data_IF_230685265371
#
_entry.id   IF_230685265371
#
_cell.length_a   1.000
_cell.length_b   1.000
_cell.length_c   1.000
_cell.angle_alpha   90.00
_cell.angle_beta   90.00
_cell.angle_gamma   90.00
#
_symmetry.space_group_name_H-M   'P 1'
#
loop_
_entity.id
_entity.type
_entity.pdbx_description
1 polymer ?
#
# COMPACT_ATOMS: atom_id res chain seq x y z
N UNK A 1 22.61 0.22 3.78
CA UNK A 1 21.07 -0.03 2.82
C UNK A 1 20.35 -0.93 2.91
N UNK A 2 19.43 -1.46 2.92
CA UNK A 2 18.22 -2.45 2.98
C UNK A 2 17.68 -2.10 1.46
N UNK A 3 18.04 -3.16 0.74
CA UNK A 3 17.68 -2.97 -0.97
C UNK A 3 16.52 -3.97 -0.64
N UNK A 4 15.46 -3.35 -0.98
CA UNK A 4 13.58 -3.57 -1.14
C UNK A 4 13.24 -4.38 -2.32
N UNK A 5 13.03 -5.94 -2.41
CA UNK A 5 12.82 -6.48 -3.87
C UNK A 5 11.33 -5.94 -4.32
N UNK A 6 11.89 -5.34 -5.32
CA UNK A 6 10.59 -5.18 -6.67
C UNK A 6 9.47 -5.91 -6.31
N UNK A 7 9.68 -7.07 -5.98
CA UNK A 7 8.49 -8.02 -6.32
C UNK A 7 7.58 -8.34 -5.16
N UNK A 8 8.13 -7.61 -3.76
CA UNK A 8 7.45 -7.64 -2.61
C UNK A 8 6.66 -6.62 -2.51
N UNK A 9 7.12 -4.80 -3.29
CA UNK A 9 6.68 -3.76 -3.20
C UNK A 9 5.28 -4.38 -3.99
N UNK A 10 5.43 -4.96 -5.45
CA UNK A 10 4.37 -5.11 -6.39
C UNK A 10 3.17 -6.23 -5.72
N UNK A 11 3.58 -7.24 -5.16
CA UNK A 11 2.72 -8.36 -3.96
C UNK A 11 1.80 -7.06 -2.94
N UNK A 12 2.14 -6.40 -2.01
CA UNK A 12 1.47 -5.26 -1.63
C UNK A 12 0.71 -4.66 -2.24
N UNK A 13 0.96 -3.33 -3.34
CA UNK A 13 0.05 -2.95 -4.43
C UNK A 13 -1.05 -3.65 -4.83
N UNK A 14 -0.58 -4.88 -5.25
CA UNK A 14 -1.64 -5.81 -5.95
C UNK A 14 -3.19 -5.59 -5.12
N UNK A 15 -2.48 -6.13 -3.58
CA UNK A 15 -3.36 -6.64 -2.87
C UNK A 15 -4.10 -5.36 -2.38
N UNK A 16 -3.80 -4.51 -2.71
CA UNK A 16 -4.98 -2.97 -2.72
C UNK A 16 -5.82 -2.90 -3.45
N UNK A 17 -5.02 -3.11 -4.98
CA UNK A 17 -6.04 -2.88 -6.33
C UNK A 17 -7.07 -4.10 -6.16
N UNK A 18 -6.64 -5.15 -5.92
CA UNK A 18 -7.51 -6.63 -5.85
C UNK A 18 -8.84 -6.38 -4.75
N UNK A 19 -8.66 -5.70 -3.76
CA UNK A 19 -9.12 -5.55 -2.44
C UNK A 19 -10.31 -4.16 -3.22
N UNK A 20 -9.97 -3.14 -4.32
CA UNK A 20 -10.36 -1.68 -4.33
C UNK A 20 -9.70 -1.15 -3.48
N UNK A 21 -9.44 -0.96 -2.24
CA UNK A 21 -8.83 -0.45 -1.16
C UNK A 21 -7.75 0.73 -1.93
N UNK A 22 -8.32 1.31 -2.81
CA UNK A 22 -7.13 2.66 -3.91
C UNK A 22 -7.57 4.14 -4.21
N UNK A 23 -8.86 3.94 -2.59
CA UNK A 23 -9.50 5.76 -2.57
C UNK A 23 -10.12 5.78 -0.96
N UNK A 24 -9.71 7.17 -0.26
CA UNK A 24 -10.30 6.73 0.93
C UNK A 24 -11.42 6.23 1.19
N UNK A 25 -12.47 6.30 0.56
CA UNK A 25 -13.63 5.66 0.66
C UNK A 25 -13.85 4.40 1.04
N UNK A 26 -12.93 3.73 0.37
CA UNK A 26 -12.58 2.41 0.11
C UNK A 26 -11.65 1.59 0.70
N UNK A 27 -10.47 2.51 1.94
CA UNK A 27 -9.71 2.06 2.80
C UNK A 27 -10.21 1.05 3.59
N UNK A 28 -9.07 0.02 4.03
CA UNK A 28 -8.63 -1.53 4.55
C UNK A 28 -8.19 -1.27 5.43
N UNK A 29 -8.45 -2.36 6.62
CA UNK A 29 -7.32 -3.03 7.22
C UNK A 29 -6.42 -3.84 6.59
N UNK A 30 -5.14 -3.51 7.23
CA UNK A 30 -4.02 -5.01 7.09
C UNK A 30 -4.40 -6.13 7.02
N UNK A 31 -5.37 -6.52 7.46
CA UNK A 31 -6.18 -7.85 7.51
C UNK A 31 -7.17 -8.78 6.76
N UNK A 32 -7.88 -7.09 6.48
CA UNK A 32 -8.90 -7.41 5.18
C UNK A 32 -7.91 -7.40 3.81
N UNK A 33 -6.40 -6.72 3.87
CA UNK A 33 -5.97 -6.59 2.49
C UNK A 33 -5.27 -8.34 2.63
N UNK A 34 -5.24 -9.06 3.96
CA UNK A 34 -4.21 -10.39 3.58
C UNK A 34 -2.63 -9.81 3.69
N UNK A 35 -2.15 -8.82 4.56
CA UNK A 35 -0.91 -8.52 4.48
C UNK A 35 -0.82 -7.44 6.04
N UNK A 36 0.69 -8.16 5.88
CA UNK A 36 1.41 -7.34 7.72
C UNK A 36 1.68 -6.54 7.37
N UNK A 37 1.77 -5.93 8.36
CA UNK A 37 3.42 -4.17 8.62
C UNK A 37 4.52 -5.02 8.27
N UNK A 38 4.98 -4.53 7.06
CA UNK A 38 6.55 -4.97 7.39
C UNK A 38 7.02 -3.45 6.85
N UNK A 39 8.51 -3.92 6.75
CA UNK A 39 9.47 -2.78 6.34
C UNK A 39 9.14 -2.20 4.73
N UNK A 40 8.82 -2.50 4.16
CA UNK A 40 8.30 -3.09 2.36
C UNK A 40 7.08 -1.72 2.66
N UNK A 41 5.83 -2.38 3.42
CA UNK A 41 5.11 -1.59 3.87
C UNK A 41 5.23 -0.21 3.91
N UNK A 42 5.71 0.42 5.37
CA UNK A 42 6.08 0.83 6.27
C UNK A 42 6.77 1.94 5.25
N UNK A 43 7.55 1.61 3.84
CA UNK A 43 8.34 2.50 3.25
C UNK A 43 7.07 2.66 1.90
N UNK A 44 6.17 2.24 1.89
CA UNK A 44 5.00 2.77 0.76
C UNK A 44 4.26 3.72 1.32
N UNK A 45 3.97 3.94 2.95
CA UNK A 45 3.42 4.76 3.70
C UNK A 45 4.49 5.96 3.37
N UNK A 46 5.94 6.12 3.44
CA UNK A 46 6.88 6.89 4.01
C UNK A 46 7.08 7.69 2.41
N UNK A 47 6.74 6.86 1.03
CA UNK A 47 6.66 7.11 -0.06
C UNK A 47 5.34 7.78 -0.61
N UNK A 48 4.50 8.08 0.06
CA UNK A 48 3.21 8.63 -0.23
C UNK A 48 1.89 7.71 -0.90
N UNK A 49 2.59 6.04 -1.29
CA UNK A 49 1.87 5.51 -2.19
C UNK A 49 0.48 4.78 -1.19
N UNK A 50 0.90 4.44 0.05
CA UNK A 50 -0.21 3.92 0.95
C UNK A 50 -0.55 5.57 2.13
N UNK A 51 -1.74 5.77 2.43
CA UNK A 51 -2.33 6.76 2.74
C UNK A 51 -2.93 6.36 4.10
N UNK A 52 -2.76 6.78 5.19
CA UNK A 52 -3.39 5.98 6.69
C UNK A 52 -4.75 6.78 6.66
N UNK A 53 -5.63 6.50 7.03
CA UNK A 53 -7.19 7.41 7.07
C UNK A 53 -7.37 7.65 8.74
N UNK A 54 -7.17 6.47 9.24
CA UNK A 54 -7.95 6.52 11.38
C UNK A 54 -6.64 5.78 12.01
N UNK A 55 -5.23 5.87 11.38
CA UNK A 55 -4.33 4.97 11.68
C UNK A 55 -4.58 2.85 12.00
N UNK A 56 -5.63 2.68 11.07
CA UNK A 56 -6.19 1.21 11.29
C UNK A 56 -6.41 1.07 9.77
N UNK A 57 -7.12 1.93 9.05
CA UNK A 57 -7.14 2.01 7.81
C UNK A 57 -6.28 2.14 6.29
N UNK A 58 -6.38 1.73 5.42
CA UNK A 58 -5.49 2.10 4.79
C UNK A 58 -5.70 2.26 3.34
N UNK A 59 -5.62 2.99 2.45
CA UNK A 59 -5.55 3.26 0.70
C UNK A 59 -4.44 3.29 -0.20
N UNK A 60 -4.74 3.01 -0.98
CA UNK A 60 -3.41 2.84 -2.20
C UNK A 60 -4.04 4.35 -3.41
N UNK A 61 -2.72 5.34 -3.10
CA UNK A 61 -2.59 6.41 -3.67
C UNK A 61 -2.45 6.19 -5.07
N UNK A 62 -3.01 5.67 -5.95
CA UNK A 62 -2.99 5.34 -7.73
C UNK A 62 -1.97 5.84 -8.69
N UNK A 63 -2.47 7.40 -8.04
CA UNK A 63 -1.89 8.81 -8.73
C UNK A 63 -0.20 8.30 -8.67
N UNK A 64 0.59 8.32 -7.04
CA UNK A 64 1.60 8.35 -6.78
C UNK A 64 2.22 6.97 -7.17
N UNK A 65 1.71 5.43 -7.42
CA UNK A 65 1.93 4.19 -7.95
C UNK A 65 2.00 4.42 -9.72
N UNK A 66 0.93 5.28 -10.28
CA UNK A 66 1.43 5.19 -11.93
C UNK A 66 2.32 6.08 -12.13
N UNK A 67 3.62 7.03 -11.34
CA UNK A 67 4.61 7.69 -11.75
C UNK A 67 5.33 7.62 -11.80
N UNK A 68 5.57 6.18 -12.01
CA UNK A 68 6.90 5.18 -12.18
C UNK A 68 6.96 4.99 -13.86
N UNK A 69 6.13 5.47 -15.19
CA UNK A 69 6.33 5.13 -16.24
C UNK A 69 7.75 6.04 -17.04
#
# INVERSE_FOLDING_TARGET
MVVVPAILRRGIINRFIEAGAVDSIRGMTLQQLGISETPVFLRLIKDGKVISIDGFRYYLNIDKVRTFR
#
